data_IF_886654449087
#
_entry.id   IF_886654449087
#
_cell.length_a   1.000
_cell.length_b   1.000
_cell.length_c   1.000
_cell.angle_alpha   90.00
_cell.angle_beta   90.00
_cell.angle_gamma   90.00
#
_symmetry.space_group_name_H-M   'P 1'
#
loop_
_entity.id
_entity.type
_entity.pdbx_description
1 polymer ?
#
# COMPACT_ATOMS: atom_id res chain seq x y z
N UNK A 1 12.39 -22.54 17.44
CA UNK A 1 11.85 -22.90 15.74
C UNK A 1 12.39 -22.07 15.15
N UNK A 2 13.29 -22.49 14.16
CA UNK A 2 14.44 -21.73 13.23
C UNK A 2 13.71 -21.00 12.23
N UNK A 3 13.33 -19.82 12.87
CA UNK A 3 12.49 -18.35 12.05
C UNK A 3 12.42 -18.66 10.38
N UNK A 4 12.17 -20.03 9.80
CA UNK A 4 11.95 -20.71 8.49
C UNK A 4 10.09 -20.27 8.39
N UNK A 5 9.88 -19.88 7.03
CA UNK A 5 8.21 -20.03 6.64
C UNK A 5 8.42 -21.07 5.68
N UNK A 6 6.90 -21.63 5.33
CA UNK A 6 6.42 -22.27 4.21
C UNK A 6 6.79 -20.72 2.56
N UNK A 7 6.75 -21.12 2.03
CA UNK A 7 6.63 -20.93 0.75
C UNK A 7 6.42 -21.58 -0.23
N UNK A 8 5.53 -21.30 -1.58
CA UNK A 8 4.79 -21.82 -2.64
C UNK A 8 6.17 -21.26 -3.83
N UNK A 9 6.82 -22.08 -4.46
CA UNK A 9 7.24 -21.65 -5.80
C UNK A 9 6.33 -22.33 -7.00
N UNK A 10 6.18 -21.25 -7.77
CA UNK A 10 4.92 -21.83 -8.91
C UNK A 10 5.96 -21.32 -10.63
N UNK A 11 5.26 -21.04 -11.27
CA UNK A 11 5.88 -20.80 -12.82
C UNK A 11 6.54 -20.90 -13.71
N UNK A 12 6.50 -20.25 -15.12
CA UNK A 12 7.16 -21.43 -16.33
C UNK A 12 7.02 -22.86 -16.81
N UNK A 13 5.61 -22.73 -16.14
CA UNK A 13 4.92 -23.91 -16.53
C UNK A 13 5.93 -25.42 -16.09
N UNK A 14 6.30 -24.49 -14.90
CA UNK A 14 6.79 -26.62 -13.93
C UNK A 14 6.06 -26.34 -12.59
N UNK A 15 6.05 -27.69 -12.27
CA UNK A 15 5.06 -28.17 -11.25
C UNK A 15 5.61 -27.21 -9.86
N UNK A 16 4.56 -26.67 -9.02
CA UNK A 16 4.80 -26.19 -8.28
C UNK A 16 5.67 -26.78 -6.85
N UNK A 17 6.36 -25.86 -6.37
CA UNK A 17 7.63 -26.57 -5.36
C UNK A 17 7.05 -26.26 -3.79
N UNK A 18 6.76 -26.80 -2.72
CA UNK A 18 6.88 -25.99 -1.73
C UNK A 18 7.83 -26.29 -0.93
N UNK A 19 8.95 -25.13 -0.53
CA UNK A 19 10.12 -25.03 0.06
C UNK A 19 9.69 -23.87 1.04
N UNK A 20 10.82 -24.50 2.20
CA UNK A 20 10.98 -23.71 3.33
C UNK A 20 11.98 -22.04 3.40
N UNK A 21 11.56 -21.16 3.43
CA UNK A 21 12.64 -19.77 3.56
C UNK A 21 12.95 -19.11 4.63
N UNK A 22 13.85 -18.75 4.92
CA UNK A 22 14.05 -17.75 6.14
C UNK A 22 13.48 -16.21 5.90
N UNK A 23 12.57 -16.44 7.20
CA UNK A 23 11.38 -14.95 7.32
C UNK A 23 12.07 -13.64 7.33
N UNK A 24 13.47 -13.86 7.86
CA UNK A 24 14.03 -12.14 8.05
C UNK A 24 14.28 -12.04 6.42
N UNK A 25 15.50 -12.99 5.68
CA UNK A 25 15.96 -12.62 4.70
C UNK A 25 14.69 -12.26 4.04
N UNK A 26 13.11 -12.75 3.38
CA UNK A 26 12.12 -11.97 2.82
C UNK A 26 11.76 -10.99 3.29
N UNK A 27 11.62 -10.56 4.64
CA UNK A 27 11.14 -9.72 5.70
C UNK A 27 12.32 -8.46 4.76
N UNK A 28 13.70 -8.63 4.89
CA UNK A 28 14.66 -7.52 4.34
C UNK A 28 13.94 -7.29 3.00
N UNK A 29 13.85 -8.07 2.13
CA UNK A 29 13.68 -7.99 0.30
C UNK A 29 12.15 -7.27 0.88
N UNK A 30 11.38 -7.76 1.25
CA UNK A 30 9.92 -6.36 1.28
C UNK A 30 10.23 -5.24 2.20
N UNK A 31 11.16 -4.72 2.61
CA UNK A 31 11.64 -3.60 3.26
C UNK A 31 12.54 -2.56 2.31
N UNK A 32 13.10 -3.50 1.65
CA UNK A 32 14.28 -2.72 0.40
C UNK A 32 12.73 -1.76 -0.24
N UNK A 33 13.48 -0.54 -1.28
CA UNK A 33 13.05 0.11 -1.88
C UNK A 33 12.15 -0.18 -3.02
N UNK A 34 12.54 -1.33 -3.31
CA UNK A 34 11.94 -2.34 -5.00
C UNK A 34 10.89 -3.18 -3.93
N UNK A 35 10.53 -3.41 -2.65
CA UNK A 35 9.43 -4.39 -2.07
C UNK A 35 9.52 -5.72 -2.47
N UNK A 36 8.04 -5.74 -3.12
CA UNK A 36 7.92 -7.34 -3.30
C UNK A 36 8.48 -7.77 -4.77
N UNK A 37 7.99 -6.09 -5.60
CA UNK A 37 9.21 -6.74 -7.04
C UNK A 37 10.57 -6.59 -6.97
N UNK A 38 11.56 -7.22 -6.31
CA UNK A 38 12.69 -7.34 -6.18
C UNK A 38 13.00 -8.76 -6.49
N UNK A 39 13.70 -9.06 -7.42
CA UNK A 39 13.80 -10.14 -8.46
C UNK A 39 15.41 -11.08 -7.85
N UNK A 40 15.21 -12.16 -7.18
CA UNK A 40 16.20 -12.44 -6.50
C UNK A 40 16.44 -14.28 -6.99
N UNK A 41 17.35 -14.74 -6.60
CA UNK A 41 17.64 -16.25 -6.90
C UNK A 41 17.67 -17.16 -5.73
N UNK A 42 16.71 -18.00 -5.76
CA UNK A 42 16.32 -19.42 -4.65
C UNK A 42 17.19 -20.27 -4.67
N UNK A 43 17.76 -21.41 -3.50
CA UNK A 43 17.82 -22.48 -4.13
C UNK A 43 16.50 -23.36 -4.05
N UNK A 44 16.46 -24.55 -4.73
CA UNK A 44 15.13 -25.19 -4.32
C UNK A 44 16.22 -26.70 -4.05
N UNK A 45 15.73 -26.99 -2.89
CA UNK A 45 15.97 -28.62 -2.25
C UNK A 45 16.05 -29.64 -3.65
N UNK A 46 15.34 -29.94 -4.02
CA UNK A 46 15.18 -30.95 -5.22
C UNK A 46 15.72 -30.71 -6.63
N UNK A 47 17.03 -30.85 -6.16
CA UNK A 47 18.51 -31.16 -6.77
C UNK A 47 18.86 -30.66 -8.66
N UNK A 48 18.70 -29.23 -8.72
CA UNK A 48 19.27 -29.10 -9.90
C UNK A 48 20.28 -27.81 -9.52
N UNK A 49 21.43 -27.53 -10.05
CA UNK A 49 22.68 -26.27 -9.43
C UNK A 49 21.88 -25.10 -10.17
N UNK A 50 20.64 -24.92 -10.52
CA UNK A 50 20.26 -24.01 -11.19
C UNK A 50 19.30 -23.25 -10.02
N UNK A 51 19.73 -22.19 -9.23
CA UNK A 51 18.64 -21.12 -8.35
C UNK A 51 17.57 -20.21 -9.39
N UNK A 52 16.61 -21.07 -8.98
CA UNK A 52 15.30 -20.63 -9.37
C UNK A 52 15.60 -18.58 -9.78
N UNK A 53 15.15 -18.11 -10.33
CA UNK A 53 15.27 -16.72 -10.70
C UNK A 53 13.46 -16.31 -10.46
N UNK A 54 13.50 -15.72 -9.13
CA UNK A 54 11.95 -15.32 -8.41
C UNK A 54 11.95 -14.36 -8.14
N UNK A 55 10.72 -13.63 -7.87
CA UNK A 55 9.77 -12.68 -7.29
C UNK A 55 8.98 -12.98 -6.15
N UNK A 56 8.45 -12.10 -5.31
CA UNK A 56 7.06 -12.23 -4.77
C UNK A 56 6.24 -11.50 -5.38
N UNK A 57 5.65 -12.61 -5.61
CA UNK A 57 3.83 -12.75 -6.18
C UNK A 57 2.84 -12.03 -4.76
N UNK A 58 2.54 -12.52 -3.89
CA UNK A 58 2.13 -12.56 -2.64
C UNK A 58 2.37 -12.88 -1.41
N UNK A 59 1.99 -12.21 -0.33
CA UNK A 59 2.67 -12.74 0.77
C UNK A 59 1.59 -12.40 2.18
N UNK A 60 1.81 -13.40 2.84
CA UNK A 60 0.97 -13.21 4.15
C UNK A 60 1.91 -12.75 5.32
N UNK A 61 1.17 -11.57 6.33
CA UNK A 61 1.76 -11.49 7.87
C UNK A 61 0.27 -11.79 8.81
N UNK A 62 1.05 -12.07 9.89
CA UNK A 62 0.09 -12.34 11.22
C UNK A 62 0.12 -10.95 11.32
N UNK A 63 -1.68 -10.35 11.64
CA UNK A 63 -2.09 -8.87 11.71
C UNK A 63 -1.53 -8.60 13.52
N UNK A 64 -1.53 -9.80 14.13
CA UNK A 64 -1.44 -9.60 15.57
C UNK A 64 0.37 -9.26 16.22
N UNK A 65 0.81 -10.25 15.56
CA UNK A 65 2.44 -10.25 15.83
C UNK A 65 3.44 -9.91 14.66
N UNK A 66 2.83 -8.79 13.90
CA UNK A 66 3.60 -8.35 12.53
C UNK A 66 4.48 -9.65 11.93
N UNK A 67 4.52 -11.03 12.24
CA UNK A 67 5.32 -11.31 11.29
C UNK A 67 5.13 -12.60 10.31
N UNK A 68 6.11 -12.79 8.79
CA UNK A 68 5.44 -13.17 8.05
C UNK A 68 5.15 -14.83 8.22
N UNK A 69 4.20 -14.80 7.18
CA UNK A 69 3.54 -16.38 7.97
C UNK A 69 3.63 -17.29 6.76
N UNK A 70 3.84 -16.80 5.38
CA UNK A 70 3.99 -17.25 3.93
C UNK A 70 4.26 -16.21 2.82
N UNK A 71 4.95 -16.90 2.06
CA UNK A 71 5.22 -16.28 0.83
C UNK A 71 5.09 -16.85 -0.76
N UNK A 72 4.54 -16.53 -1.57
CA UNK A 72 4.20 -16.93 -2.81
C UNK A 72 5.33 -16.08 -3.83
N UNK A 73 6.04 -17.43 -4.48
CA UNK A 73 7.13 -16.68 -5.53
C UNK A 73 6.89 -17.19 -6.55
N UNK A 74 6.58 -16.60 -7.34
CA UNK A 74 6.51 -16.69 -8.90
C UNK A 74 7.86 -16.74 -9.37
N UNK A 75 8.39 -18.13 -10.35
CA UNK A 75 9.49 -17.80 -11.64
C UNK A 75 9.28 -17.08 -12.58
N UNK A 76 10.62 -16.74 -12.60
CA UNK A 76 10.16 -15.66 -14.03
C UNK A 76 11.32 -16.04 -14.96
N UNK A 77 10.89 -16.06 -15.81
CA UNK A 77 11.38 -15.99 -17.14
C UNK A 77 12.27 -14.77 -18.05
N UNK A 78 13.07 -14.34 -18.18
CA UNK A 78 14.22 -13.46 -18.46
C UNK A 78 13.30 -12.50 -19.47
N UNK A 79 12.89 -13.71 -20.50
CA UNK A 79 12.06 -13.20 -21.93
C UNK A 79 10.78 -12.98 -22.33
N UNK A 80 9.55 -13.39 -20.96
CA UNK A 80 8.42 -13.18 -21.14
C UNK A 80 7.93 -12.34 -20.39
N UNK A 81 6.32 -11.33 -20.72
CA UNK A 81 6.30 -10.12 -20.03
C UNK A 81 5.31 -11.14 -18.97
N UNK A 82 5.32 -10.46 -17.78
CA UNK A 82 5.02 -10.90 -16.41
C UNK A 82 4.10 -9.62 -15.88
N UNK A 83 2.93 -9.97 -15.56
CA UNK A 83 2.05 -9.23 -14.80
C UNK A 83 2.46 -9.19 -13.19
N UNK A 84 3.01 -7.80 -12.43
CA UNK A 84 3.32 -7.79 -11.59
C UNK A 84 2.55 -6.11 -11.08
N UNK A 85 2.27 -6.18 -9.74
CA UNK A 85 1.63 -4.50 -8.82
C UNK A 85 2.83 -3.57 -8.61
N UNK A 86 2.79 -2.48 -9.07
CA UNK A 86 3.98 -1.52 -8.53
C UNK A 86 3.21 -0.14 -7.70
N UNK A 87 3.75 -0.15 -6.71
CA UNK A 87 3.25 0.71 -6.01
C UNK A 87 3.58 2.35 -6.24
N UNK A 88 2.29 3.07 -5.98
CA UNK A 88 2.33 4.26 -6.32
C UNK A 88 2.59 5.05 -5.27
N UNK A 89 3.72 5.97 -6.05
CA UNK A 89 4.45 7.32 -4.85
C UNK A 89 3.96 8.45 -5.36
N UNK A 90 3.48 9.24 -4.77
CA UNK A 90 2.94 10.62 -4.90
C UNK A 90 3.74 11.46 -4.60
N UNK A 91 3.61 12.38 -5.45
CA UNK A 91 5.18 13.33 -5.11
C UNK A 91 4.80 14.83 -5.20
N UNK A 92 5.58 15.62 -4.45
CA UNK A 92 4.89 16.81 -4.07
C UNK A 92 3.67 17.11 -3.01
N UNK A 93 2.96 18.55 -2.61
CA UNK A 93 2.22 18.52 -1.39
C UNK A 93 0.88 18.94 -1.92
N UNK A 94 -0.44 18.76 -2.00
CA UNK A 94 -1.44 19.22 -2.68
C UNK A 94 -1.66 20.30 -1.76
N UNK A 95 -2.19 21.54 -2.95
CA UNK A 95 -2.79 22.73 -2.84
C UNK A 95 -3.99 23.21 -1.55
N UNK A 96 -4.65 22.07 -2.26
CA UNK A 96 -5.90 21.60 -1.56
C UNK A 96 -5.79 21.58 0.27
N UNK A 97 -4.59 20.54 0.36
CA UNK A 97 -4.45 20.26 1.82
C UNK A 97 -3.39 21.34 2.55
N UNK A 98 -2.68 21.98 1.64
CA UNK A 98 -1.82 23.42 2.64
C UNK A 98 -2.75 24.33 2.59
N UNK A 99 -3.28 24.83 1.88
CA UNK A 99 -4.17 25.97 1.91
C UNK A 99 -5.50 26.18 2.26
N UNK A 100 -5.91 24.82 1.81
CA UNK A 100 -7.40 25.29 2.41
C UNK A 100 -7.85 24.06 3.39
N UNK A 101 -6.66 23.48 4.07
CA UNK A 101 -6.99 22.45 4.79
C UNK A 101 -7.54 21.27 4.54
N UNK A 102 -7.76 20.41 3.36
CA UNK A 102 -8.15 19.41 2.47
C UNK A 102 -7.41 18.16 3.02
N UNK A 103 -8.12 17.00 3.00
CA UNK A 103 -7.86 15.76 3.45
C UNK A 103 -7.36 15.15 1.79
N UNK A 104 -6.12 14.51 1.93
CA UNK A 104 -5.47 13.55 0.92
C UNK A 104 -6.01 12.18 1.07
N UNK A 105 -7.05 12.06 0.41
CA UNK A 105 -7.26 10.11 0.37
C UNK A 105 -7.10 9.97 -1.02
N UNK A 106 -5.76 8.87 -0.32
CA UNK A 106 -5.36 7.72 -1.49
C UNK A 106 -6.02 6.67 -1.30
N UNK A 107 -6.84 6.24 -2.73
CA UNK A 107 -7.47 5.38 -2.48
C UNK A 107 -6.75 3.68 -3.21
N UNK A 108 -5.87 4.29 -4.26
CA UNK A 108 -5.45 2.71 -5.03
C UNK A 108 -4.18 3.29 -5.10
N UNK A 109 -3.45 2.37 -3.87
CA UNK A 109 -1.82 2.27 -3.83
C UNK A 109 -0.96 1.46 -4.68
N UNK A 110 -1.59 0.43 -5.43
CA UNK A 110 -0.73 -0.41 -6.24
C UNK A 110 -1.43 -0.50 -8.02
N UNK A 111 -0.50 -0.44 -8.82
CA UNK A 111 -0.94 -0.50 -9.86
C UNK A 111 -0.48 -2.11 -10.68
N UNK A 112 -1.48 -2.35 -11.25
CA UNK A 112 -0.79 -3.61 -12.12
C UNK A 112 -0.74 -3.82 -13.92
N UNK A 113 0.51 -3.88 -13.80
CA UNK A 113 1.11 -3.92 -15.17
C UNK A 113 2.18 -4.97 -15.48
N UNK A 114 2.23 -5.10 -16.76
CA UNK A 114 2.60 -6.16 -17.50
C UNK A 114 3.75 -5.31 -18.29
N UNK A 115 4.81 -6.00 -17.92
CA UNK A 115 6.11 -5.66 -18.41
C UNK A 115 7.78 -6.77 -18.40
N UNK A 116 8.59 -6.93 -18.70
CA UNK A 116 9.84 -7.47 -18.87
C UNK A 116 9.80 -7.81 -17.30
N UNK A 117 10.94 -8.61 -16.84
CA UNK A 117 11.43 -8.82 -15.80
C UNK A 117 12.23 -7.66 -15.33
N UNK A 118 13.35 -7.26 -16.58
CA UNK A 118 14.33 -6.56 -16.37
C UNK A 118 13.66 -4.98 -16.14
N UNK A 119 12.29 -4.57 -16.61
CA UNK A 119 11.74 -3.41 -16.98
C UNK A 119 10.87 -3.22 -16.12
N UNK A 120 10.89 -3.49 -14.59
CA UNK A 120 9.94 -3.49 -13.49
C UNK A 120 10.44 -2.54 -12.78
N UNK A 121 9.72 -1.37 -13.03
CA UNK A 121 9.82 0.30 -11.95
C UNK A 121 9.53 -0.09 -10.47
N UNK A 122 10.47 0.75 -10.18
CA UNK A 122 10.97 -0.05 -8.37
C UNK A 122 9.22 0.73 -7.70
N UNK A 123 8.58 2.17 -8.45
CA UNK A 123 7.80 3.02 -7.60
C UNK A 123 7.18 3.68 -9.05
N UNK A 124 5.69 3.91 -9.13
CA UNK A 124 4.87 4.70 -10.14
C UNK A 124 4.70 6.24 -9.42
N UNK A 125 5.25 7.03 -10.30
CA UNK A 125 4.94 8.58 -9.66
C UNK A 125 4.15 9.11 -9.91
N UNK A 126 3.50 9.88 -9.21
CA UNK A 126 2.00 10.78 -9.58
C UNK A 126 2.82 11.78 -8.93
N UNK A 127 2.12 13.04 -9.35
CA UNK A 127 2.60 14.58 -9.18
C UNK A 127 0.90 15.18 -8.64
N UNK A 128 1.19 15.19 -7.55
CA UNK A 128 -0.20 15.75 -6.33
C UNK A 128 -0.21 17.12 -6.50
N UNK A 129 0.87 17.98 -6.80
CA UNK A 129 0.96 19.48 -5.91
C UNK A 129 0.12 20.46 -6.82
N UNK A 130 -0.63 19.99 -7.84
CA UNK A 130 -1.68 21.00 -8.29
C UNK A 130 -2.92 20.92 -7.77
N UNK A 131 -3.22 19.96 -6.76
CA UNK A 131 -4.41 19.13 -6.54
C UNK A 131 -5.35 20.12 -5.56
N UNK A 132 -6.30 20.88 -5.61
CA UNK A 132 -7.50 21.52 -5.43
C UNK A 132 -8.75 20.81 -4.34
N UNK A 133 -8.95 21.29 -3.53
CA UNK A 133 -10.28 20.69 -3.32
C UNK A 133 -11.63 20.17 -3.75
N UNK A 134 -11.71 18.62 -3.98
CA UNK A 134 -12.54 18.17 -5.22
C UNK A 134 -11.83 17.50 -5.86
N UNK A 135 -10.50 17.78 -6.19
CA UNK A 135 -9.85 17.21 -7.32
C UNK A 135 -9.55 15.86 -7.10
N UNK A 136 -9.23 15.25 -8.30
CA UNK A 136 -8.91 14.05 -7.88
C UNK A 136 -7.96 12.99 -9.31
N UNK A 137 -6.91 12.32 -9.17
CA UNK A 137 -5.96 12.13 -9.90
C UNK A 137 -6.19 10.45 -10.39
N UNK A 138 -6.46 10.50 -11.80
CA UNK A 138 -6.56 8.66 -12.07
C UNK A 138 -5.22 8.26 -12.00
N UNK A 139 -5.16 6.55 -12.99
CA UNK A 139 -4.49 6.18 -13.34
C UNK A 139 -3.88 6.66 -14.65
N UNK A 140 -4.69 7.07 -15.49
CA UNK A 140 -4.56 8.10 -16.93
C UNK A 140 -3.16 8.97 -16.71
N UNK A 141 -3.00 9.91 -14.99
CA UNK A 141 -2.16 10.65 -15.10
C UNK A 141 -0.55 9.81 -14.22
N UNK A 142 -0.65 8.76 -14.70
CA UNK A 142 0.53 7.87 -14.42
C UNK A 142 1.91 8.26 -14.89
N UNK A 143 2.77 8.70 -14.58
CA UNK A 143 4.53 9.20 -15.49
C UNK A 143 5.35 7.51 -15.47
N UNK A 144 4.85 7.18 -16.97
CA UNK A 144 5.49 5.85 -17.04
C UNK A 144 6.05 5.82 -18.56
N UNK A 145 6.98 4.67 -18.71
CA UNK A 145 7.48 4.52 -20.20
C UNK A 145 6.52 3.91 -20.90
N UNK A 146 5.97 3.87 -21.57
CA UNK A 146 4.64 3.44 -22.37
C UNK A 146 5.13 2.56 -23.00
N UNK A 147 6.38 2.13 -24.02
CA UNK A 147 7.14 1.46 -24.73
C UNK A 147 7.47 0.00 -24.12
N UNK A 148 7.66 0.54 -22.68
CA UNK A 148 7.95 -0.99 -21.84
C UNK A 148 7.30 -1.52 -20.69
N UNK A 149 6.38 -0.43 -20.79
CA UNK A 149 4.92 -1.06 -19.79
C UNK A 149 3.99 -1.14 -19.59
N UNK A 150 2.70 -1.97 -20.05
CA UNK A 150 1.37 -1.74 -20.08
C UNK A 150 0.89 -1.77 -18.55
N UNK A 151 -0.22 -0.42 -19.00
CA UNK A 151 -0.73 -0.51 -17.49
C UNK A 151 -2.09 -1.56 -18.00
N UNK A 152 -2.51 -2.23 -16.88
CA UNK A 152 -3.83 -3.43 -16.99
C UNK A 152 -4.90 -2.68 -16.52
N UNK A 153 -4.61 -2.43 -15.37
CA UNK A 153 -5.31 -1.38 -14.72
C UNK A 153 -6.63 -0.03 -15.33
N UNK A 154 -7.42 -0.09 -14.85
CA UNK A 154 -8.60 0.92 -15.43
C UNK A 154 -7.88 2.00 -15.64
N UNK A 155 -7.72 2.93 -16.82
CA UNK A 155 -7.49 4.69 -16.49
C UNK A 155 -8.20 5.25 -15.83
N UNK A 156 -9.61 4.76 -15.65
CA UNK A 156 -9.94 5.87 -14.80
C UNK A 156 -10.64 6.05 -13.39
N UNK A 157 -9.48 4.54 -13.13
CA UNK A 157 -10.03 4.54 -11.60
C UNK A 157 -8.99 5.50 -11.35
N UNK A 158 -9.73 6.12 -10.13
CA UNK A 158 -8.95 7.06 -9.25
C UNK A 158 -7.42 6.56 -8.37
N UNK A 159 -6.78 7.29 -8.40
CA UNK A 159 -5.61 7.00 -7.33
C UNK A 159 -5.51 7.68 -6.14
N UNK A 160 -5.84 9.13 -5.95
CA UNK A 160 -5.82 9.79 -5.49
C UNK A 160 -6.37 11.05 -5.21
N UNK A 161 -7.21 11.84 -4.34
CA UNK A 161 -8.24 12.74 -4.37
C UNK A 161 -8.09 13.66 -3.12
N UNK A 162 -8.68 14.61 -3.37
CA UNK A 162 -8.45 16.08 -2.07
C UNK A 162 -9.88 16.03 -1.88
N UNK A 163 -10.10 15.61 -0.06
CA UNK A 163 -11.25 15.67 0.02
C UNK A 163 -11.32 17.35 1.36
N UNK A 164 -12.85 18.13 1.20
CA UNK A 164 -13.01 18.85 1.96
C UNK A 164 -12.74 17.92 3.80
N UNK A 165 -11.84 19.13 4.39
CA UNK A 165 -11.92 18.47 5.83
C UNK A 165 -13.18 18.78 6.90
N UNK A 166 -13.94 18.14 7.43
CA UNK A 166 -15.17 18.08 7.79
C UNK A 166 -15.39 19.02 9.41
N UNK A 167 -14.28 19.06 9.61
CA UNK A 167 -13.70 20.31 11.23
C UNK A 167 -13.52 21.59 10.69
N UNK A 168 -13.84 21.79 9.54
CA UNK A 168 -13.68 23.79 8.88
C UNK A 168 -14.98 23.99 8.78
N UNK A 169 -16.08 23.33 8.88
CA UNK A 169 -17.59 24.49 9.16
C UNK A 169 -18.05 24.75 10.75
N UNK A 170 -17.01 24.72 11.30
CA UNK A 170 -17.98 25.68 12.58
C UNK A 170 -17.44 27.15 12.10
N UNK A 171 -19.10 28.00 12.53
CA UNK A 171 -18.97 29.23 11.70
C UNK A 171 -18.52 29.77 13.05
N UNK A 172 -17.25 31.12 12.15
CA UNK A 172 -16.67 31.98 13.51
C UNK A 172 -18.36 32.52 14.18
N UNK A 173 -19.44 32.25 15.21
CA UNK A 173 -20.40 33.30 15.27
C UNK A 173 -19.26 33.95 16.61
N UNK A 174 -20.07 35.04 16.53
CA UNK A 174 -18.92 36.38 17.51
C UNK A 174 -19.33 35.82 18.68
N UNK A 175 -18.52 36.26 19.98
CA UNK A 175 -18.83 36.56 21.32
C UNK A 175 -19.83 37.62 21.69
N UNK A 176 -20.63 37.91 21.77
CA UNK A 176 -21.48 38.77 22.43
C UNK A 176 -22.13 38.21 23.69
N UNK A 177 -21.41 38.01 25.09
CA UNK A 177 -22.33 38.85 25.91
C UNK A 177 -23.46 38.11 26.55
N UNK A 178 -23.64 38.03 27.58
CA UNK A 178 -24.21 38.23 28.84
C UNK A 178 -24.12 37.28 30.32
N UNK A 179 -24.21 37.49 31.37
CA UNK A 179 -24.06 37.21 32.28
C UNK A 179 -25.39 36.42 32.76
N UNK A 180 -25.59 35.39 33.81
CA UNK A 180 -26.57 34.92 33.67
C UNK A 180 -26.17 33.15 35.23
N UNK A 181 -26.19 34.21 36.75
CA UNK A 181 -26.08 33.22 37.41
C UNK A 181 -27.02 31.45 37.41
N UNK A 182 -25.93 30.81 38.18
CA UNK A 182 -27.12 29.36 37.73
C UNK A 182 -26.86 28.25 38.59
N UNK A 183 -26.58 28.13 39.75
CA UNK A 183 -25.66 27.09 40.54
C UNK A 183 -26.88 26.06 40.32
N UNK A 184 -26.63 25.18 39.78
CA UNK A 184 -27.02 23.75 40.70
C UNK A 184 -27.31 22.85 41.60
N UNK A 185 -28.30 23.24 42.77
CA UNK A 185 -28.31 22.42 43.63
C UNK A 185 -28.30 20.84 43.65
N UNK A 186 -27.17 20.71 44.54
CA UNK A 186 -26.57 19.20 45.18
C UNK A 186 -28.38 18.92 45.75
N UNK A 187 -28.84 18.12 45.11
CA UNK A 187 -29.45 17.27 45.76
C UNK A 187 -29.02 15.96 46.34
N UNK A 188 -28.79 15.44 47.79
CA UNK A 188 -28.37 14.50 48.78
C UNK A 188 -30.08 13.74 48.91
N UNK A 189 -29.89 12.93 48.55
CA UNK A 189 -30.92 11.53 49.30
C UNK A 189 -30.53 10.11 48.94
N UNK A 190 -30.76 10.08 50.41
CA UNK A 190 -30.63 9.62 51.45
C UNK A 190 -30.99 7.98 51.11
N UNK A 191 -30.34 7.30 52.42
CA UNK A 191 -30.17 5.72 52.63
C UNK A 191 -31.42 5.52 53.01
N UNK A 192 -32.01 4.20 53.61
CA UNK A 192 -32.80 3.38 53.78
C UNK A 192 -32.85 2.29 53.42
N UNK A 193 -32.49 1.05 53.56
CA UNK A 193 -32.78 0.27 54.86
C UNK A 193 -34.45 -0.42 54.49
N UNK A 194 -34.16 -1.59 53.96
CA UNK A 194 -34.58 -2.98 54.31
C UNK A 194 -34.22 -4.62 53.46
#
# INVERSE_FOLDING_TARGET
AAGLIPAAVYGEGKDAVTVAVNAKEIANILRSDTGHNTIFKLALPNGGDEAATVIIKDFQIDPVKGRLMHADLMRLSLTETTRVKVSIELEGESVGVKRDGGILEFELREVEVECLPTDIPESLKVDVSGLEIGDHITVANLIYDGDKIKVLTDEHQVIAGVLASRLGDVPAGTPEGEAGAGEPEVIKKGKSEE
#
